data_IF_883164893791
#
_entry.id   IF_883164893791
#
_cell.length_a   1.000
_cell.length_b   1.000
_cell.length_c   1.000
_cell.angle_alpha   90.00
_cell.angle_beta   90.00
_cell.angle_gamma   90.00
#
_symmetry.space_group_name_H-M   'P 1'
#
loop_
_entity.id
_entity.type
_entity.pdbx_description
1 polymer ?
#
# COMPACT_ATOMS: atom_id res chain seq x y z
N UNK A 1 -1.70 12.79 -9.96
CA UNK A 1 -0.86 11.93 -9.66
C UNK A 1 -1.47 10.18 -10.16
N UNK A 2 -0.55 9.50 -10.93
CA UNK A 2 -1.40 8.03 -10.57
C UNK A 2 -0.75 7.06 -10.13
N UNK A 3 -1.58 6.07 -9.44
CA UNK A 3 -0.59 5.06 -8.65
C UNK A 3 -1.35 3.59 -8.94
N UNK A 4 -0.41 2.92 -8.86
CA UNK A 4 -1.76 1.21 -8.54
C UNK A 4 -2.50 1.12 -7.21
N UNK A 5 -3.02 0.60 -7.47
CA UNK A 5 -4.46 0.11 -6.80
C UNK A 5 -4.51 -1.65 -6.73
N UNK A 6 -4.19 -2.23 -5.39
CA UNK A 6 -4.17 -3.26 -5.26
C UNK A 6 -4.59 -3.39 -3.20
N UNK A 7 -5.40 -4.94 -3.62
CA UNK A 7 -5.49 -5.35 -1.82
C UNK A 7 -4.79 -7.07 -1.82
N UNK A 8 -4.12 -7.64 -1.46
CA UNK A 8 -3.55 -8.44 -1.42
C UNK A 8 -4.48 -9.63 -0.59
N UNK A 9 -5.16 -9.11 0.51
CA UNK A 9 -6.34 -9.77 1.34
C UNK A 9 -6.88 -10.68 0.29
N UNK A 10 -7.70 -10.75 -1.03
CA UNK A 10 -8.22 -11.33 -1.51
C UNK A 10 -8.19 -11.15 -3.20
N UNK A 11 -6.49 -10.89 -3.85
CA UNK A 11 -5.92 -10.74 -4.68
C UNK A 11 -4.67 -11.66 -4.87
N UNK A 12 -4.37 -12.80 -5.83
CA UNK A 12 -2.95 -12.72 -5.95
C UNK A 12 -2.29 -11.53 -6.01
N UNK A 13 -0.24 -11.92 -5.40
CA UNK A 13 0.18 -10.73 -4.95
C UNK A 13 0.37 -9.98 -6.01
N UNK A 14 0.23 -9.08 -5.17
CA UNK A 14 -0.09 -7.22 -5.38
C UNK A 14 1.40 -7.28 -6.18
N UNK A 15 2.40 -7.57 -6.02
CA UNK A 15 3.94 -7.46 -6.48
C UNK A 15 4.07 -8.03 -7.97
N UNK A 16 3.57 -9.51 -8.31
CA UNK A 16 3.03 -9.99 -8.91
C UNK A 16 2.22 -9.66 -10.17
N UNK A 17 1.10 -8.92 -9.79
CA UNK A 17 0.43 -8.03 -10.62
C UNK A 17 1.01 -6.87 -11.24
N UNK A 18 1.89 -6.29 -10.51
CA UNK A 18 2.88 -5.30 -10.67
C UNK A 18 3.81 -5.80 -11.86
N UNK A 19 4.50 -6.39 -11.49
CA UNK A 19 5.51 -7.51 -12.35
C UNK A 19 4.73 -7.99 -14.14
N UNK A 20 3.62 -8.20 -13.92
CA UNK A 20 2.81 -9.10 -15.12
C UNK A 20 1.97 -7.73 -15.83
N UNK A 21 2.03 -6.74 -14.99
CA UNK A 21 1.14 -4.95 -15.99
C UNK A 21 -0.09 -5.31 -15.73
N UNK A 22 -1.13 -6.23 -14.54
CA UNK A 22 -2.02 -6.44 -14.67
C UNK A 22 -3.13 -5.58 -13.17
N UNK A 23 -1.81 -5.46 -12.86
CA UNK A 23 -2.28 -4.20 -11.59
C UNK A 23 -2.78 -3.19 -12.00
N UNK A 24 -4.35 -3.13 -11.08
CA UNK A 24 -5.04 -1.84 -11.62
C UNK A 24 -4.16 -0.45 -11.16
N UNK A 25 -4.58 0.46 -12.21
CA UNK A 25 -4.05 1.91 -12.01
C UNK A 25 -5.00 2.91 -11.78
N UNK A 26 -4.81 3.51 -10.83
CA UNK A 26 -6.36 4.90 -10.94
C UNK A 26 -4.98 5.93 -10.89
N UNK A 27 -6.31 7.42 -11.09
CA UNK A 27 -5.85 8.70 -10.95
C UNK A 27 -6.41 8.91 -9.40
N UNK A 28 -5.40 9.73 -8.84
CA UNK A 28 -5.54 10.34 -7.49
C UNK A 28 -6.34 11.50 -7.61
N UNK A 29 -7.36 11.81 -6.69
CA UNK A 29 -8.12 12.72 -6.26
C UNK A 29 -7.32 14.00 -6.18
N UNK A 30 -7.82 15.45 -5.78
CA UNK A 30 -7.64 16.58 -5.52
C UNK A 30 -6.55 16.60 -4.11
N UNK A 31 -7.39 15.79 -3.38
CA UNK A 31 -7.11 15.20 -1.78
C UNK A 31 -6.11 14.45 -1.69
N UNK A 32 -5.84 13.31 -2.59
CA UNK A 32 -5.18 12.76 -2.47
C UNK A 32 -4.06 12.69 -3.42
N UNK A 33 -2.59 13.25 -2.46
CA UNK A 33 -1.44 13.96 -3.40
C UNK A 33 -0.19 13.02 -3.56
N UNK A 34 -0.79 12.00 -2.76
CA UNK A 34 0.16 10.72 -2.98
C UNK A 34 -0.24 8.92 -3.01
N UNK A 35 1.08 8.37 -3.03
CA UNK A 35 1.03 7.32 -3.15
C UNK A 35 1.36 6.49 -2.14
N UNK A 36 0.44 5.14 -1.75
CA UNK A 36 0.86 4.14 -0.54
C UNK A 36 1.30 3.14 -0.96
N UNK A 37 2.44 2.60 -0.31
CA UNK A 37 3.01 1.41 -0.12
C UNK A 37 2.80 0.52 1.20
N UNK A 38 2.03 -0.29 1.31
CA UNK A 38 1.51 -0.86 2.54
C UNK A 38 1.96 -2.22 2.68
N UNK A 39 2.96 -3.09 3.59
CA UNK A 39 2.96 -4.48 3.45
C UNK A 39 3.03 -4.98 4.84
N UNK A 40 2.36 -5.82 5.59
CA UNK A 40 2.51 -6.18 6.93
C UNK A 40 2.32 -7.65 6.65
N UNK A 41 2.90 -7.95 8.11
CA UNK A 41 2.36 -9.50 7.90
C UNK A 41 1.34 -9.39 9.53
N UNK A 42 0.10 -10.59 9.36
CA UNK A 42 -0.49 -10.54 10.36
C UNK A 42 -0.27 -11.56 11.45
N UNK A 43 -0.85 -12.07 12.69
CA UNK A 43 -0.60 -12.36 13.83
C UNK A 43 -0.49 -14.34 13.73
N UNK A 44 -0.99 -14.74 12.63
CA UNK A 44 -1.18 -16.03 11.34
C UNK A 44 0.07 -16.24 10.92
N UNK A 45 0.74 -15.29 10.53
CA UNK A 45 1.72 -15.16 9.21
C UNK A 45 1.22 -14.53 7.99
N UNK A 46 -0.14 -14.64 7.91
CA UNK A 46 -0.46 -14.37 6.56
C UNK A 46 -0.22 -13.03 6.22
N UNK A 47 0.35 -12.24 5.00
CA UNK A 47 0.87 -11.21 3.87
C UNK A 47 -0.19 -10.64 3.15
N UNK A 48 -0.16 -9.59 3.93
CA UNK A 48 -1.18 -8.48 3.33
C UNK A 48 0.20 -7.29 2.91
N UNK A 49 -0.57 -6.90 1.52
CA UNK A 49 0.23 -5.73 0.65
C UNK A 49 -0.78 -5.18 0.41
N UNK A 50 -1.14 -3.90 0.11
CA UNK A 50 -1.91 -2.43 0.19
C UNK A 50 -1.10 -1.66 -0.57
N UNK A 51 -1.62 -1.28 -1.65
CA UNK A 51 -1.40 -0.14 -2.96
C UNK A 51 -2.32 0.66 -2.98
N UNK A 52 -2.41 2.12 -2.70
CA UNK A 52 -3.14 2.80 -2.99
C UNK A 52 -3.25 4.80 -3.19
N UNK A 53 -3.29 5.66 -3.69
CA UNK A 53 -3.99 6.82 -3.24
C UNK A 53 -3.76 6.99 -1.85
N UNK A 54 -3.01 8.14 -1.19
CA UNK A 54 -3.36 8.38 0.26
C UNK A 54 -3.33 9.96 -0.25
N UNK A 55 -3.51 10.90 1.26
CA UNK A 55 -2.95 12.16 1.55
C UNK A 55 -1.62 12.29 2.33
N UNK A 56 -1.41 12.94 1.40
CA UNK A 56 0.06 13.43 2.16
C UNK A 56 0.27 13.56 3.89
N UNK A 57 -0.63 14.53 4.00
CA UNK A 57 -0.62 15.48 5.55
C UNK A 57 -1.07 14.50 6.49
N UNK A 58 -1.82 13.10 6.20
CA UNK A 58 -2.01 12.43 7.45
C UNK A 58 -1.02 11.33 8.13
N UNK A 59 -0.46 11.17 7.75
CA UNK A 59 1.00 10.25 8.32
C UNK A 59 0.49 9.20 7.80
N UNK A 60 -0.22 8.05 6.90
CA UNK A 60 -0.87 6.52 6.77
C UNK A 60 0.09 6.06 7.49
N UNK A 61 0.96 5.65 7.68
CA UNK A 61 2.19 4.73 8.34
C UNK A 61 1.83 5.05 9.78
N UNK A 62 2.36 6.03 10.41
CA UNK A 62 2.29 6.24 11.93
C UNK A 62 0.71 5.30 12.53
N UNK A 63 -0.71 5.85 11.84
CA UNK A 63 -1.29 5.54 12.46
C UNK A 63 -1.72 3.87 12.21
N UNK A 64 -1.20 3.42 10.82
CA UNK A 64 -1.63 1.99 11.00
C UNK A 64 -0.52 1.14 11.39
N UNK A 65 0.49 1.63 11.87
CA UNK A 65 1.71 1.65 12.76
C UNK A 65 0.86 0.38 14.06
N UNK A 66 0.52 1.72 14.87
CA UNK A 66 -0.29 1.48 15.88
C UNK A 66 -1.13 0.63 15.57
N UNK A 67 -1.68 0.19 14.96
CA UNK A 67 -3.12 -0.75 14.79
C UNK A 67 -2.77 -1.92 14.79
N UNK A 68 -1.65 -2.03 13.76
CA UNK A 68 -0.82 -3.39 13.76
C UNK A 68 -0.49 -4.40 14.80
N UNK A 69 0.70 -3.18 15.59
CA UNK A 69 1.03 -3.59 16.93
C UNK A 69 -0.09 -3.91 18.12
N UNK A 70 -0.84 -3.11 18.05
CA UNK A 70 -2.05 -3.72 18.81
C UNK A 70 -2.49 -4.72 18.55
N UNK A 71 -2.53 -5.32 17.32
CA UNK A 71 -3.05 -6.68 16.71
C UNK A 71 -2.11 -7.60 16.81
N UNK A 72 -0.80 -7.63 17.19
CA UNK A 72 0.54 -8.42 17.59
C UNK A 72 0.79 -8.79 16.08
N UNK A 73 0.57 -7.94 14.94
CA UNK A 73 0.88 -8.15 13.86
C UNK A 73 2.24 -7.05 13.38
N UNK A 74 3.12 -7.65 12.18
CA UNK A 74 4.28 -6.72 11.69
C UNK A 74 4.40 -6.03 10.37
N UNK A 75 4.51 -5.00 10.58
CA UNK A 75 4.81 -4.45 9.25
C UNK A 75 6.19 -4.60 8.80
N UNK A 76 6.18 -4.63 7.14
CA UNK A 76 7.55 -5.04 6.77
C UNK A 76 7.65 -4.19 5.41
N UNK A 77 6.61 -3.19 5.07
CA UNK A 77 6.76 -1.82 4.63
C UNK A 77 5.88 -0.85 5.04
N UNK A 78 6.25 0.59 4.95
CA UNK A 78 5.20 1.84 5.07
C UNK A 78 6.06 2.70 4.22
N UNK A 79 5.99 2.85 3.02
CA UNK A 79 6.00 4.00 2.07
C UNK A 79 5.03 5.02 1.54
N UNK A 80 5.42 6.30 1.88
CA UNK A 80 4.23 7.30 0.80
C UNK A 80 5.32 7.96 -0.17
N UNK A 81 5.23 8.33 -1.23
CA UNK A 81 6.12 9.03 -2.21
C UNK A 81 4.68 9.67 -3.46
N UNK A 82 5.37 10.60 -3.98
CA UNK A 82 5.17 12.00 -4.55
C UNK A 82 4.85 11.70 -6.16
N UNK A 83 5.45 10.70 -6.40
CA UNK A 83 5.72 10.61 -7.83
C UNK A 83 4.67 9.27 -8.96
N UNK A 84 4.14 9.61 -10.21
CA UNK A 84 3.48 8.34 -11.00
C UNK A 84 4.08 7.19 -10.39
N UNK A 85 3.23 6.10 -10.22
CA UNK A 85 3.65 4.54 -10.02
C UNK A 85 4.58 4.27 -8.91
N UNK A 86 4.82 5.78 -8.41
CA UNK A 86 6.19 5.14 -6.96
C UNK A 86 5.86 4.09 -6.14
N UNK A 87 4.62 3.75 -5.65
CA UNK A 87 3.79 2.41 -5.55
C UNK A 87 4.01 1.58 -5.72
N UNK A 88 4.66 1.05 -7.31
CA UNK A 88 5.16 -0.09 -7.37
C UNK A 88 6.40 -0.73 -6.82
N UNK A 89 6.92 -1.76 -7.66
CA UNK A 89 7.78 -2.72 -7.18
C UNK A 89 9.50 -1.36 -6.65
N UNK A 90 9.26 -1.69 -5.49
CA UNK A 90 10.80 -1.04 -5.10
C UNK A 90 11.46 -2.34 -5.31
#
# INVERSE_FOLDING_TARGET
>A
IKCYLCHSSKDVDCADLIKTNQVETVECTESETSCLTFDYTETDGFKVSERRCTEARTDPCGMRVKILEYLHGKIDVCKVCDEDYCNGLN
#
